data_IF_698492289053
#
_entry.id   IF_698492289053
#
_cell.length_a   1.000
_cell.length_b   1.000
_cell.length_c   1.000
_cell.angle_alpha   90.00
_cell.angle_beta   90.00
_cell.angle_gamma   90.00
#
_symmetry.space_group_name_H-M   'P 1'
#
loop_
_entity.id
_entity.type
_entity.pdbx_description
1 polymer ?
#
# COMPACT_ATOMS: atom_id res chain seq x y z
N UNK A 1 14.20 13.26 26.11
CA UNK A 1 13.58 14.92 25.26
C UNK A 1 13.06 15.19 24.01
N UNK A 2 12.01 15.25 23.94
CA UNK A 2 11.33 15.54 22.73
C UNK A 2 12.26 16.01 21.76
N UNK A 3 12.75 14.76 20.52
CA UNK A 3 13.28 15.92 19.26
C UNK A 3 12.70 17.35 18.77
N UNK A 4 13.36 18.01 18.90
CA UNK A 4 12.70 19.19 18.32
C UNK A 4 12.56 19.03 16.28
N UNK A 5 11.40 19.79 15.94
CA UNK A 5 11.24 19.59 14.58
C UNK A 5 11.79 21.00 13.96
N UNK A 6 12.92 20.71 13.20
CA UNK A 6 13.33 21.70 12.59
C UNK A 6 12.53 21.77 10.90
N UNK A 7 13.84 23.26 10.56
CA UNK A 7 12.88 23.59 9.41
C UNK A 7 13.20 22.33 8.05
N UNK A 8 14.15 21.11 7.99
CA UNK A 8 14.72 19.94 7.32
C UNK A 8 13.32 19.38 6.80
N UNK A 9 13.09 19.28 8.56
CA UNK A 9 11.28 17.98 8.93
C UNK A 9 10.48 18.35 7.53
N UNK A 10 9.92 19.83 8.17
CA UNK A 10 9.48 20.41 7.48
C UNK A 10 9.09 20.44 5.85
N UNK A 11 10.41 20.93 5.32
CA UNK A 11 10.81 21.03 4.05
C UNK A 11 10.40 19.36 3.82
N UNK A 12 10.72 18.22 4.15
CA UNK A 12 10.91 17.15 3.91
C UNK A 12 9.09 16.42 3.71
N UNK A 13 8.12 17.34 4.50
CA UNK A 13 6.47 16.96 5.21
C UNK A 13 6.12 17.56 3.50
N UNK A 14 6.63 19.05 3.01
CA UNK A 14 6.11 19.36 1.98
C UNK A 14 6.31 18.60 0.75
N UNK A 15 7.72 18.37 0.50
CA UNK A 15 7.88 16.79 -0.43
C UNK A 15 6.80 16.18 -0.49
N UNK A 16 6.85 15.49 0.45
CA UNK A 16 6.41 13.93 0.71
C UNK A 16 4.68 14.44 0.02
N UNK A 17 3.93 15.97 0.93
CA UNK A 17 2.76 15.83 0.42
C UNK A 17 2.48 15.91 -1.31
N UNK A 18 3.01 16.64 -1.91
CA UNK A 18 3.47 17.34 -3.10
C UNK A 18 3.42 15.41 -4.16
N UNK A 19 4.06 14.91 -3.54
CA UNK A 19 4.30 13.38 -4.37
C UNK A 19 3.43 12.40 -3.76
N UNK A 20 2.66 12.76 -2.86
CA UNK A 20 1.89 11.88 -2.43
C UNK A 20 2.36 10.02 -1.96
N UNK A 21 3.26 9.54 -3.01
CA UNK A 21 3.82 8.42 -2.48
C UNK A 21 5.28 8.45 -3.34
N UNK A 22 6.27 7.97 -2.12
CA UNK A 22 7.74 8.15 -2.49
C UNK A 22 8.13 7.02 -2.18
N UNK A 23 9.19 6.14 -3.30
CA UNK A 23 10.44 5.10 -2.81
C UNK A 23 11.50 5.24 -1.85
N UNK A 24 11.81 4.11 -1.25
CA UNK A 24 13.42 4.35 -0.67
C UNK A 24 14.09 5.11 -0.79
N UNK A 25 14.58 4.76 -2.32
CA UNK A 25 15.84 5.75 -2.73
C UNK A 25 15.03 7.25 -3.02
N UNK A 26 14.22 7.55 -3.42
CA UNK A 26 13.98 8.62 -3.49
C UNK A 26 13.72 9.71 -2.14
N UNK A 27 13.09 9.04 -1.31
CA UNK A 27 12.79 9.26 0.23
C UNK A 27 14.31 9.61 0.94
N UNK A 28 15.22 8.67 0.66
CA UNK A 28 16.90 8.71 1.27
C UNK A 28 17.42 10.12 0.46
N UNK A 29 17.32 10.20 -0.55
CA UNK A 29 17.72 11.26 -1.79
C UNK A 29 17.48 12.84 -0.94
N UNK A 30 15.79 12.83 -0.64
CA UNK A 30 14.54 13.55 -0.46
C UNK A 30 15.52 14.85 1.32
N UNK A 31 15.82 13.04 1.71
CA UNK A 31 16.41 12.97 3.19
C UNK A 31 17.58 13.85 3.28
N UNK A 32 18.79 13.61 2.18
CA UNK A 32 19.98 14.29 2.67
C UNK A 32 20.18 15.55 1.65
N UNK A 33 19.23 15.61 0.96
CA UNK A 33 18.50 16.99 0.45
C UNK A 33 18.25 18.60 1.33
N UNK A 34 17.40 17.70 1.99
CA UNK A 34 16.77 18.34 3.33
C UNK A 34 17.86 19.45 4.39
N UNK A 35 19.25 17.87 4.84
CA UNK A 35 19.60 17.86 6.07
C UNK A 35 20.57 18.96 5.13
N UNK A 36 21.21 19.18 3.78
CA UNK A 36 22.34 19.50 3.52
C UNK A 36 21.76 21.30 3.13
N UNK A 37 20.38 21.64 2.59
CA UNK A 37 19.82 22.61 2.65
C UNK A 37 19.82 23.42 3.74
N UNK A 38 19.36 22.82 5.03
CA UNK A 38 19.27 23.28 6.28
C UNK A 38 20.40 23.19 7.45
N UNK A 39 22.05 22.81 6.32
CA UNK A 39 23.12 22.73 7.30
C UNK A 39 22.86 22.13 8.82
N UNK A 40 22.17 20.83 8.40
CA UNK A 40 21.85 20.04 10.19
C UNK A 40 22.57 18.17 9.09
N UNK A 41 23.34 17.74 10.33
CA UNK A 41 24.12 16.92 10.28
C UNK A 41 23.30 15.36 9.45
N UNK A 42 23.80 15.31 8.43
CA UNK A 42 22.85 13.96 7.60
C UNK A 42 23.99 12.39 8.31
N UNK A 43 22.85 11.99 8.82
CA UNK A 43 23.07 10.47 9.03
C UNK A 43 22.45 8.92 8.44
N UNK A 44 22.99 9.02 7.44
CA UNK A 44 22.51 7.68 6.46
C UNK A 44 21.21 7.34 6.88
N UNK A 45 22.03 6.50 8.26
CA UNK A 45 21.33 5.11 8.81
C UNK A 45 20.32 5.89 10.00
N UNK A 46 19.77 7.07 10.03
CA UNK A 46 18.90 8.05 10.66
C UNK A 46 17.42 8.18 10.10
N UNK A 47 17.42 8.07 9.22
CA UNK A 47 16.13 8.35 8.61
C UNK A 47 14.71 7.74 9.11
N UNK A 48 14.84 6.69 9.71
CA UNK A 48 13.67 6.30 10.59
C UNK A 48 13.55 6.79 11.91
N UNK A 49 14.50 7.37 12.67
CA UNK A 49 14.76 8.37 13.46
C UNK A 49 14.48 9.38 13.46
N UNK A 50 14.88 9.87 12.17
CA UNK A 50 13.80 11.67 11.21
C UNK A 50 12.69 11.28 11.15
N UNK A 51 12.08 10.65 10.73
CA UNK A 51 10.95 10.21 10.22
C UNK A 51 9.48 9.89 11.68
N UNK A 52 10.64 9.47 13.00
CA UNK A 52 10.03 9.20 14.38
C UNK A 52 9.48 10.50 14.76
N UNK A 53 10.75 11.35 14.62
CA UNK A 53 10.58 13.05 15.17
C UNK A 53 9.70 13.65 14.66
N UNK A 54 9.17 13.36 12.80
CA UNK A 54 8.20 14.43 12.26
C UNK A 54 6.57 13.84 13.02
N UNK A 55 6.75 12.44 12.84
CA UNK A 55 5.16 11.48 13.07
C UNK A 55 4.99 11.42 14.53
N UNK A 56 5.76 11.63 15.93
CA UNK A 56 5.69 12.18 17.12
C UNK A 56 4.65 14.19 17.13
N UNK A 57 5.22 14.82 16.24
CA UNK A 57 4.28 16.09 16.30
C UNK A 57 2.96 15.78 15.01
N UNK A 58 2.78 14.67 13.98
CA UNK A 58 2.01 15.12 13.12
C UNK A 58 0.69 13.63 13.89
N UNK A 59 1.51 13.25 15.14
CA UNK A 59 0.45 12.28 15.92
C UNK A 59 -0.71 13.45 16.37
N UNK A 60 -0.41 14.54 16.66
CA UNK A 60 -1.49 15.48 17.22
C UNK A 60 -2.92 16.05 16.23
N UNK A 61 -2.63 15.31 15.13
CA UNK A 61 -3.33 15.82 13.62
C UNK A 61 -3.92 14.61 13.12
N UNK A 62 -3.46 13.64 13.88
CA UNK A 62 -3.41 11.85 13.37
C UNK A 62 -3.04 11.86 11.81
N UNK A 63 -2.28 12.47 11.80
CA UNK A 63 -1.16 12.15 10.50
C UNK A 63 -0.15 11.27 10.87
N UNK A 64 0.64 10.10 10.11
CA UNK A 64 1.87 9.75 10.33
C UNK A 64 2.50 9.32 8.55
N UNK A 65 3.70 9.26 8.57
CA UNK A 65 4.67 8.98 7.72
C UNK A 65 4.55 7.24 8.05
N UNK A 66 4.02 6.53 6.83
CA UNK A 66 4.20 5.68 7.13
C UNK A 66 4.93 4.68 5.88
N UNK A 67 6.08 3.25 6.10
CA UNK A 67 6.48 2.38 5.42
C UNK A 67 5.56 1.19 4.62
N UNK A 68 5.84 1.30 3.37
CA UNK A 68 5.00 -0.09 3.13
C UNK A 68 5.71 -0.82 1.75
N UNK A 69 5.43 -2.01 1.60
CA UNK A 69 6.10 -2.92 0.64
C UNK A 69 4.74 -2.70 -0.61
N UNK A 70 4.99 -2.51 -1.97
CA UNK A 70 4.55 -2.63 -2.59
C UNK A 70 3.91 -4.06 -3.00
N UNK A 71 3.03 -4.63 -3.38
CA UNK A 71 3.07 -6.45 -3.70
C UNK A 71 3.37 -6.87 -5.11
N UNK A 72 3.50 -5.31 -5.99
CA UNK A 72 3.32 -6.22 -7.21
C UNK A 72 5.32 -6.34 -7.98
N UNK A 73 5.81 -5.03 -7.65
CA UNK A 73 7.35 -4.98 -7.57
C UNK A 73 8.15 -4.93 -6.11
N UNK A 74 7.60 -5.05 -5.19
CA UNK A 74 8.07 -5.48 -3.67
C UNK A 74 9.13 -4.54 -3.41
N UNK A 75 9.20 -2.86 -4.31
CA UNK A 75 9.65 -2.04 -3.47
C UNK A 75 9.40 -1.22 -2.74
N UNK A 76 10.04 -0.79 -1.19
CA UNK A 76 9.60 0.06 0.26
C UNK A 76 9.16 1.64 -0.86
N UNK A 77 8.04 1.71 0.04
CA UNK A 77 7.30 3.27 -0.38
C UNK A 77 6.85 4.30 1.26
N UNK A 78 7.13 4.99 1.13
CA UNK A 78 6.73 5.80 2.11
C UNK A 78 5.75 6.68 1.55
N UNK A 79 4.39 7.07 2.53
CA UNK A 79 3.07 7.47 2.40
C UNK A 79 2.62 8.74 3.74
N UNK A 80 2.36 9.58 3.46
CA UNK A 80 1.89 10.52 4.37
C UNK A 80 0.38 9.84 4.50
N UNK A 81 -0.09 9.28 5.71
CA UNK A 81 -1.67 8.59 5.86
C UNK A 81 -2.37 9.66 7.26
N UNK A 82 -3.40 9.90 6.50
CA UNK A 82 -4.61 9.88 7.85
C UNK A 82 -4.62 8.77 8.43
N UNK A 83 -4.88 9.10 10.16
CA UNK A 83 -5.39 7.96 10.92
C UNK A 83 -6.33 7.75 11.33
N UNK A 84 -7.15 8.99 11.39
CA UNK A 84 -8.85 9.07 11.76
C UNK A 84 -9.52 8.64 10.58
N UNK A 85 -10.39 7.80 10.74
CA UNK A 85 -11.32 6.93 10.68
C UNK A 85 -12.29 6.71 9.09
N UNK A 86 -11.93 7.70 8.39
CA UNK A 86 -12.36 7.50 6.75
C UNK A 86 -11.40 7.59 6.00
N UNK A 87 -10.56 7.24 5.61
CA UNK A 87 -9.44 7.24 4.46
C UNK A 87 -10.13 7.55 3.27
N UNK A 88 -11.19 7.59 3.16
CA UNK A 88 -12.27 8.18 1.76
C UNK A 88 -11.57 9.60 1.48
N UNK A 89 -11.97 10.22 2.63
CA UNK A 89 -12.20 11.55 2.70
C UNK A 89 -11.05 12.46 1.90
N UNK A 90 -9.59 11.81 2.13
CA UNK A 90 -9.15 12.26 0.62
C UNK A 90 -9.27 11.80 -0.89
N UNK A 91 -10.00 10.91 -0.79
CA UNK A 91 -10.57 11.08 -2.11
C UNK A 91 -11.67 11.78 -2.47
N UNK A 92 -12.07 11.87 -1.35
CA UNK A 92 -13.72 12.70 -1.11
C UNK A 92 -12.98 14.39 -1.72
N UNK A 93 -11.96 14.41 -1.44
CA UNK A 93 -11.98 15.76 -2.72
C UNK A 93 -11.75 15.89 -4.03
N UNK A 94 -11.10 14.81 -4.45
CA UNK A 94 -10.49 14.62 -6.18
C UNK A 94 -11.64 13.31 -6.61
N UNK A 95 -12.94 13.13 -6.18
CA UNK A 95 -13.52 11.83 -7.01
C UNK A 95 -14.83 12.47 -6.77
N UNK A 96 -15.84 12.51 -7.31
CA UNK A 96 -17.06 12.63 -7.60
C UNK A 96 -17.74 11.21 -6.83
N UNK A 97 -19.31 11.33 -5.62
CA UNK A 97 -19.87 10.18 -5.08
C UNK A 97 -19.77 9.13 -5.37
N UNK A 98 -20.22 8.80 -7.19
CA UNK A 98 -20.37 7.89 -7.95
C UNK A 98 -19.33 7.01 -8.17
N UNK A 99 -18.17 8.04 -8.53
CA UNK A 99 -16.63 7.87 -8.89
C UNK A 99 -16.55 6.98 -7.29
N UNK A 100 -16.55 7.80 -6.11
CA UNK A 100 -15.98 7.06 -4.80
C UNK A 100 -16.61 5.83 -4.52
N UNK A 101 -17.94 5.65 -4.99
CA UNK A 101 -18.76 4.35 -4.80
C UNK A 101 -17.97 3.36 -5.68
N UNK A 102 -17.70 3.47 -7.25
CA UNK A 102 -17.51 2.35 -7.90
C UNK A 102 -16.12 2.05 -7.07
N UNK A 103 -15.01 3.16 -6.72
CA UNK A 103 -14.25 2.32 -5.86
C UNK A 103 -13.89 1.92 -4.74
N UNK A 104 -14.98 2.25 -4.05
CA UNK A 104 -15.41 1.28 -2.89
C UNK A 104 -15.86 -0.08 -3.10
N UNK A 105 -16.69 -0.55 -3.99
CA UNK A 105 -16.71 -1.74 -5.01
C UNK A 105 -15.45 -2.48 -5.33
N UNK A 106 -14.59 -1.53 -6.10
CA UNK A 106 -13.34 -2.48 -6.40
C UNK A 106 -12.82 -2.72 -5.42
N UNK A 107 -12.53 -2.30 -3.97
CA UNK A 107 -11.85 -2.51 -2.82
C UNK A 107 -12.57 -3.55 -2.79
N UNK A 108 -14.21 -4.20 -2.52
CA UNK A 108 -14.54 -5.27 -2.47
C UNK A 108 -14.10 -6.34 -3.45
N UNK A 109 -14.46 -5.69 -5.04
CA UNK A 109 -14.06 -6.98 -5.14
C UNK A 109 -12.53 -7.70 -5.06
N UNK A 110 -11.88 -6.96 -4.70
CA UNK A 110 -9.79 -7.17 -4.68
C UNK A 110 -10.17 -7.89 -3.22
N UNK A 111 -10.92 -6.90 -2.30
CA UNK A 111 -10.58 -7.79 -0.83
C UNK A 111 -11.26 -9.66 -1.01
N UNK A 112 -12.62 -9.46 -1.63
CA UNK A 112 -13.07 -11.12 -1.58
C UNK A 112 -12.60 -11.72 -2.91
N UNK A 113 -11.50 -11.16 -3.61
CA UNK A 113 -10.67 -12.35 -4.54
C UNK A 113 -9.74 -12.58 -4.18
N UNK A 114 -9.19 -14.53 -4.57
CA UNK A 114 -8.07 -15.49 -4.28
C UNK A 114 -6.69 -14.83 -4.22
N UNK A 115 -6.84 -14.39 -5.40
CA UNK A 115 -5.51 -13.55 -6.19
C UNK A 115 -5.00 -12.30 -5.67
N UNK A 116 -6.01 -11.34 -4.99
CA UNK A 116 -6.26 -9.78 -5.27
C UNK A 116 -6.12 -9.24 -6.08
N UNK A 117 -6.93 -9.35 -7.55
CA UNK A 117 -7.28 -9.13 -8.80
C UNK A 117 -8.31 -9.12 -8.96
N UNK A 118 -8.90 -8.13 -9.83
CA UNK A 118 -10.00 -7.48 -10.50
C UNK A 118 -10.01 -7.18 -11.60
N UNK A 119 -10.82 -7.96 -12.69
CA UNK A 119 -11.06 -8.07 -14.15
C UNK A 119 -11.24 -6.54 -14.51
N UNK A 120 -10.77 -5.87 -15.64
CA UNK A 120 -11.81 -4.84 -15.86
C UNK A 120 -13.50 -5.12 -16.33
N UNK A 121 -13.81 -6.32 -17.15
CA UNK A 121 -14.83 -6.74 -16.89
C UNK A 121 -15.88 -7.03 -15.74
N UNK A 122 -14.91 -7.26 -14.53
CA UNK A 122 -15.83 -7.56 -13.51
C UNK A 122 -16.52 -6.23 -12.93
N UNK A 123 -15.26 -5.27 -12.83
CA UNK A 123 -15.55 -4.05 -12.58
C UNK A 123 -17.13 -3.11 -13.03
N UNK A 124 -16.97 -3.56 -14.57
CA UNK A 124 -17.65 -2.70 -15.58
C UNK A 124 -19.10 -3.47 -14.99
N UNK A 125 -19.51 -4.37 -15.05
CA UNK A 125 -20.52 -5.40 -14.45
C UNK A 125 -20.99 -4.66 -12.89
N UNK A 126 -19.88 -4.48 -12.52
CA UNK A 126 -20.54 -4.15 -10.74
C UNK A 126 -21.07 -2.48 -10.95
N UNK A 127 -20.70 -1.86 -11.92
CA UNK A 127 -21.89 -0.41 -11.86
C UNK A 127 -22.88 -0.86 -12.52
N UNK A 128 -23.10 -1.76 -12.36
CA UNK A 128 -25.00 -1.75 -12.71
C UNK A 128 -25.54 -2.14 -11.02
N UNK A 129 -25.00 -2.61 -10.29
CA UNK A 129 -25.42 -2.63 -9.20
C UNK A 129 -25.29 -1.00 -8.31
N UNK A 130 -24.75 -0.31 -8.49
CA UNK A 130 -24.35 1.58 -8.10
C UNK A 130 -25.73 2.05 -7.50
N UNK A 131 -25.51 2.20 -6.70
CA UNK A 131 -26.75 3.06 -5.79
C UNK A 131 -26.79 4.61 -6.18
N UNK A 132 -25.73 5.31 -6.62
CA UNK A 132 -25.68 6.54 -6.88
C UNK A 132 -25.85 6.33 -8.67
N UNK A 133 -26.24 7.39 -9.27
CA UNK A 133 -25.42 7.84 -10.64
C UNK A 133 -24.54 6.82 -11.31
N UNK A 134 -25.35 5.67 -12.15
CA UNK A 134 -24.83 5.09 -13.16
C UNK A 134 -23.71 5.35 -14.14
N UNK A 135 -22.30 5.43 -14.15
CA UNK A 135 -21.30 5.39 -14.69
C UNK A 135 -21.33 4.55 -16.23
N UNK A 136 -21.37 5.77 -17.10
CA UNK A 136 -21.16 4.68 -18.38
C UNK A 136 -20.07 3.61 -18.78
N UNK A 137 -20.32 2.60 -19.54
CA UNK A 137 -18.61 1.71 -19.88
C UNK A 137 -17.48 2.67 -19.84
N UNK A 138 -17.88 3.72 -20.54
CA UNK A 138 -16.41 4.87 -21.31
C UNK A 138 -16.01 5.69 -20.34
N UNK A 139 -16.98 6.23 -19.40
CA UNK A 139 -16.28 6.86 -17.86
C UNK A 139 -15.80 6.07 -16.66
N UNK A 140 -16.27 5.25 -16.88
CA UNK A 140 -15.64 3.84 -15.96
C UNK A 140 -14.22 3.58 -16.85
N UNK A 141 -13.84 3.15 -17.54
CA UNK A 141 -12.88 3.15 -17.95
C UNK A 141 -11.86 4.65 -17.77
N UNK A 142 -12.70 5.29 -17.66
CA UNK A 142 -11.58 6.69 -18.01
C UNK A 142 -11.33 6.92 -16.57
N UNK A 143 -12.37 6.38 -15.22
CA UNK A 143 -12.10 6.94 -13.89
C UNK A 143 -10.98 5.90 -13.63
N UNK A 144 -11.07 4.37 -14.37
CA UNK A 144 -9.78 3.25 -13.61
C UNK A 144 -8.25 3.97 -14.43
N UNK A 145 -8.64 4.48 -15.52
CA UNK A 145 -7.08 5.28 -16.30
C UNK A 145 -6.67 6.30 -15.19
N UNK A 146 -7.75 6.99 -14.28
CA UNK A 146 -7.29 7.81 -13.21
C UNK A 146 -6.42 7.44 -12.17
N UNK A 147 -7.72 6.80 -11.53
CA UNK A 147 -7.07 5.71 -10.09
C UNK A 147 -5.65 5.62 -10.86
N UNK A 148 -5.28 4.85 -11.52
CA UNK A 148 -3.94 4.20 -11.90
C UNK A 148 -3.11 5.33 -11.91
N UNK A 149 -3.68 6.44 -12.73
CA UNK A 149 -2.35 7.88 -12.95
C UNK A 149 -2.43 8.45 -11.29
N UNK A 150 -3.65 8.20 -10.52
CA UNK A 150 -3.04 9.05 -9.37
C UNK A 150 -2.93 8.15 -8.37
N UNK A 151 -2.36 6.57 -8.68
CA UNK A 151 -1.80 5.51 -7.83
C UNK A 151 -2.77 5.43 -6.69
N UNK A 152 -3.89 5.25 -7.17
CA UNK A 152 -4.72 4.31 -6.00
C UNK A 152 -5.25 2.89 -6.76
N UNK A 153 -5.15 2.59 -7.95
CA UNK A 153 -4.89 0.83 -8.42
C UNK A 153 -3.62 1.20 -9.48
N UNK A 154 -3.08 0.04 -9.54
CA UNK A 154 -2.18 -0.45 -10.46
C UNK A 154 -2.93 -1.44 -11.61
N UNK A 155 -2.38 -1.38 -12.78
CA UNK A 155 -3.38 -1.78 -14.35
C UNK A 155 -2.34 -2.71 -14.61
N UNK A 156 -2.51 -4.11 -15.08
CA UNK A 156 -1.68 -5.09 -15.99
C UNK A 156 -2.54 -5.74 -16.48
N UNK A 157 -2.82 -6.13 -17.95
CA UNK A 157 -3.44 -6.57 -19.04
C UNK A 157 -4.80 -6.80 -18.55
N UNK A 158 -5.45 -5.70 -18.32
CA UNK A 158 -7.12 -4.99 -18.17
C UNK A 158 -7.06 -5.93 -16.36
N UNK A 159 -6.34 -6.18 -15.93
CA UNK A 159 -6.57 -6.69 -14.61
C UNK A 159 -6.13 -5.34 -13.62
N UNK A 160 -6.80 -5.48 -12.72
CA UNK A 160 -6.72 -4.46 -11.28
C UNK A 160 -6.00 -4.39 -10.19
N UNK A 161 -5.46 -3.99 -9.40
CA UNK A 161 -4.63 -4.25 -8.20
C UNK A 161 -4.62 -3.10 -7.22
N UNK A 162 -5.04 -3.44 -6.17
CA UNK A 162 -4.65 -1.94 -5.05
C UNK A 162 -2.89 -1.63 -5.30
N UNK A 163 -2.71 -0.53 -5.59
CA UNK A 163 -1.29 -0.04 -5.53
C UNK A 163 -1.00 0.33 -4.01
N UNK A 164 0.41 -0.07 -3.61
CA UNK A 164 1.12 0.31 -2.55
C UNK A 164 -0.09 1.64 -1.64
N UNK A 165 0.11 2.73 -2.22
CA UNK A 165 -0.67 4.39 -1.62
C UNK A 165 -1.73 3.55 -1.10
N UNK A 166 -2.69 2.91 -2.16
CA UNK A 166 -3.96 2.70 -1.79
C UNK A 166 -3.91 1.88 -0.56
N UNK A 167 -3.24 0.54 -0.16
CA UNK A 167 -2.46 -0.51 0.52
C UNK A 167 -2.55 0.58 1.95
N UNK A 168 -1.24 1.28 2.14
CA UNK A 168 -1.23 1.66 3.06
C UNK A 168 -1.78 3.40 3.80
N UNK A 169 -2.79 3.61 3.12
CA UNK A 169 -3.44 4.73 3.03
C UNK A 169 -5.10 4.22 3.71
N UNK A 170 -5.63 3.12 3.01
CA UNK A 170 -6.56 2.40 3.68
C UNK A 170 -6.33 1.53 4.50
N UNK A 171 -5.63 0.91 5.07
CA UNK A 171 -5.09 -0.05 5.78
C UNK A 171 -6.19 -0.35 6.77
N UNK A 172 -6.23 0.79 7.30
CA UNK A 172 -7.10 0.79 8.88
C UNK A 172 -8.56 0.73 8.44
N UNK A 173 -9.22 1.38 7.22
CA UNK A 173 -10.50 1.11 6.92
C UNK A 173 -10.69 -0.36 5.87
N UNK A 174 -9.82 -0.88 5.73
CA UNK A 174 -9.73 -2.22 5.59
C UNK A 174 -9.59 -3.74 6.27
N UNK A 175 -9.23 -2.90 7.30
CA UNK A 175 -8.80 -3.72 8.66
C UNK A 175 -10.48 -3.41 9.47
N UNK A 176 -11.16 -2.35 9.86
CA UNK A 176 -12.16 -2.41 9.98
C UNK A 176 -13.48 -3.01 9.52
N UNK A 177 -13.55 -3.15 8.08
CA UNK A 177 -14.35 -3.42 7.47
C UNK A 177 -14.97 -5.12 6.68
N UNK A 178 -13.78 -5.84 6.37
CA UNK A 178 -13.47 -6.50 6.09
C UNK A 178 -12.70 -7.79 6.94
N UNK A 179 -12.69 -8.08 8.23
CA UNK A 179 -12.20 -8.61 9.07
C UNK A 179 -11.92 -9.96 8.84
N UNK A 180 -12.88 -10.95 8.83
CA UNK A 180 -13.53 -12.47 7.98
C UNK A 180 -12.69 -12.90 6.94
N UNK A 181 -12.33 -11.53 6.02
CA UNK A 181 -11.18 -11.16 4.37
C UNK A 181 -9.99 -10.88 4.34
N UNK A 182 -9.16 -10.82 5.59
CA UNK A 182 -8.15 -10.38 5.36
C UNK A 182 -7.19 -11.39 5.28
N UNK A 183 -6.03 -11.42 5.18
CA UNK A 183 -4.77 -12.23 4.85
C UNK A 183 -3.67 -10.87 5.24
N UNK A 184 -2.96 -12.02 5.88
CA UNK A 184 -2.34 -11.35 6.86
C UNK A 184 -0.84 -11.91 6.60
N UNK A 185 0.45 -11.01 6.08
CA UNK A 185 1.48 -11.70 5.67
C UNK A 185 2.60 -12.40 6.91
N UNK A 186 2.54 -13.82 7.43
CA UNK A 186 3.44 -14.18 8.21
C UNK A 186 4.91 -13.42 8.47
N UNK A 187 5.57 -12.49 7.18
CA UNK A 187 6.54 -11.97 7.49
C UNK A 187 6.65 -10.83 7.75
N UNK A 188 5.63 -9.98 7.37
CA UNK A 188 6.16 -8.70 7.38
C UNK A 188 4.72 -8.03 8.27
N UNK A 189 3.77 -8.63 8.46
CA UNK A 189 2.57 -8.39 9.07
C UNK A 189 1.65 -7.89 8.85
N UNK A 190 1.76 -7.31 7.58
CA UNK A 190 0.97 -6.24 6.80
C UNK A 190 -0.27 -6.81 5.77
N UNK A 191 -1.26 -6.43 5.57
CA UNK A 191 -2.02 -6.49 4.93
C UNK A 191 -2.04 -6.96 3.77
N UNK A 192 -2.24 -8.87 3.10
CA UNK A 192 -1.51 -9.41 1.86
C UNK A 192 -2.80 -9.37 0.76
N UNK A 193 -3.08 -8.94 0.03
CA UNK A 193 -3.56 -8.97 -1.48
C UNK A 193 -3.06 -10.43 -2.34
N UNK A 194 -2.23 -9.97 -2.38
CA UNK A 194 -1.70 -11.20 -3.93
C UNK A 194 -0.02 -11.93 -2.62
N UNK A 195 -0.69 -12.97 -2.31
CA UNK A 195 0.14 -14.51 -1.67
C UNK A 195 0.60 -15.47 -1.55
N UNK A 196 1.47 -16.03 -1.85
CA UNK A 196 1.50 -17.65 -1.30
C UNK A 196 0.79 -18.28 -0.09
N UNK A 197 0.60 -19.63 -0.17
CA UNK A 197 -0.13 -19.60 0.73
C UNK A 197 0.63 -21.19 1.24
N UNK A 198 0.85 -21.46 2.36
CA UNK A 198 1.32 -22.81 2.83
C UNK A 198 -0.12 -24.20 2.93
N UNK A 199 0.50 -24.85 1.80
CA UNK A 199 -0.53 -26.06 1.69
C UNK A 199 -0.78 -26.91 2.88
N UNK A 200 0.22 -26.65 3.83
CA UNK A 200 -0.68 -27.91 5.34
C UNK A 200 -1.22 -26.83 5.53
N UNK A 201 -2.94 -28.22 5.43
CA UNK A 201 -3.68 -27.70 6.21
C UNK A 201 -4.03 -27.01 7.33
N UNK A 202 -2.58 -27.35 8.46
CA UNK A 202 -2.67 -27.36 9.84
C UNK A 202 -1.93 -25.86 10.32
N UNK A 203 -1.24 -25.05 8.87
CA UNK A 203 -0.76 -23.90 8.90
C UNK A 203 -1.39 -22.94 8.11
N UNK A 204 -1.28 -22.99 6.72
CA UNK A 204 -2.38 -22.30 6.08
C UNK A 204 -1.35 -20.87 6.23
N UNK A 205 -0.65 -20.36 6.59
CA UNK A 205 0.48 -19.04 6.46
C UNK A 205 0.11 -18.54 4.86
N UNK A 206 -0.25 -17.00 5.68
CA UNK A 206 0.13 -16.07 4.27
C UNK A 206 1.63 -15.67 3.82
N UNK A 207 1.98 -15.56 2.64
CA UNK A 207 3.33 -14.73 2.81
C UNK A 207 3.02 -14.10 1.23
N UNK A 208 3.27 -12.94 1.31
CA UNK A 208 3.46 -11.88 0.16
C UNK A 208 4.56 -12.23 -0.67
N UNK A 209 4.13 -12.06 -1.82
CA UNK A 209 4.83 -13.23 -3.32
C UNK A 209 6.41 -12.38 -3.21
N UNK A 210 6.90 -10.89 -2.91
CA UNK A 210 8.03 -10.16 -2.42
C UNK A 210 8.85 -10.64 -1.34
N UNK A 211 8.26 -10.98 -0.02
CA UNK A 211 8.66 -11.75 1.15
C UNK A 211 9.10 -12.59 0.76
N UNK A 212 8.07 -13.86 0.08
CA UNK A 212 8.53 -15.04 0.01
C UNK A 212 9.83 -15.27 -1.24
N UNK A 213 10.13 -14.26 -2.08
CA UNK A 213 11.31 -14.18 -2.78
C UNK A 213 12.35 -13.85 -2.02
N UNK A 214 12.36 -12.58 -0.72
CA UNK A 214 13.54 -12.23 0.08
C UNK A 214 13.67 -13.12 1.15
N UNK A 215 13.04 -13.90 1.34
CA UNK A 215 13.11 -15.29 2.55
C UNK A 215 13.90 -16.40 2.05
N UNK A 216 12.99 -16.65 0.83
CA UNK A 216 13.53 -17.76 0.02
C UNK A 216 15.17 -17.53 -0.71
N UNK A 217 15.75 -16.37 -0.79
CA UNK A 217 16.39 -16.13 -1.61
C UNK A 217 17.76 -16.85 -0.99
N UNK A 218 18.68 -17.69 -2.34
CA UNK A 218 19.51 -18.56 -2.47
C UNK A 218 19.17 -19.69 -1.47
N UNK A 219 18.25 -19.77 -0.88
CA UNK A 219 17.11 -21.37 -0.61
C UNK A 219 17.08 -22.44 -1.77
N UNK A 220 18.00 -23.57 -1.45
CA UNK A 220 17.59 -25.27 -2.60
C UNK A 220 16.67 -25.60 -2.02
N UNK A 221 16.03 -25.71 -0.92
CA UNK A 221 14.86 -26.51 -0.23
C UNK A 221 13.86 -25.16 0.47
N UNK A 222 13.27 -24.56 -0.17
CA UNK A 222 12.25 -23.84 0.87
C UNK A 222 11.19 -24.48 1.47
N UNK A 223 11.39 -24.07 2.99
CA UNK A 223 10.96 -24.84 3.60
C UNK A 223 10.00 -23.74 4.45
N UNK A 224 8.48 -23.74 5.18
CA UNK A 224 7.20 -22.99 5.56
C UNK A 224 8.17 -22.80 6.79
N UNK A 225 7.97 -20.99 7.17
CA UNK A 225 8.70 -20.40 8.30
C UNK A 225 7.73 -20.70 9.12
N UNK A 226 6.31 -21.31 9.54
CA UNK A 226 5.78 -21.55 10.67
C UNK A 226 5.74 -23.14 10.69
N UNK A 227 5.76 -24.15 9.83
CA UNK A 227 5.49 -25.46 10.13
C UNK A 227 6.86 -26.49 9.62
N UNK A 228 7.75 -26.01 8.83
CA UNK A 228 9.04 -26.69 8.51
C UNK A 228 8.89 -27.17 7.42
N UNK A 229 7.55 -27.88 6.84
CA UNK A 229 6.90 -28.20 5.73
C UNK A 229 7.97 -27.69 4.09
N UNK A 230 7.50 -28.17 3.03
CA UNK A 230 8.19 -28.06 2.21
C UNK A 230 7.45 -26.92 1.29
N UNK A 231 8.02 -26.13 1.09
CA UNK A 231 6.99 -24.73 0.22
C UNK A 231 6.97 -25.16 -1.05
N UNK A 232 5.68 -25.54 -1.68
CA UNK A 232 5.73 -26.13 -3.00
C UNK A 232 5.24 -25.08 -4.04
N UNK A 233 5.18 -23.88 -3.85
CA UNK A 233 5.21 -22.77 -4.94
C UNK A 233 6.34 -22.52 -5.79
N UNK A 234 6.10 -22.35 -6.49
CA UNK A 234 7.50 -21.28 -7.24
C UNK A 234 7.80 -20.06 -6.77
N UNK A 235 9.02 -20.04 -6.45
CA UNK A 235 9.58 -18.89 -5.20
C UNK A 235 9.69 -17.51 -6.51
N UNK A 236 8.98 -16.40 -6.51
CA UNK A 236 8.76 -15.14 -7.30
C UNK A 236 10.56 -14.36 -7.46
N UNK A 237 11.12 -14.11 -8.48
CA UNK A 237 11.77 -13.25 -8.94
C UNK A 237 11.38 -11.69 -8.47
N UNK A 238 11.83 -11.24 -7.11
CA UNK A 238 11.55 -9.88 -7.21
C UNK A 238 12.96 -8.70 -7.81
N UNK A 239 12.46 -7.86 -8.98
CA UNK A 239 13.68 -6.96 -9.53
C UNK A 239 13.87 -6.04 -8.41
#
# INVERSE_FOLDING_TARGET
MARQMGDSHRRFLQTMMINGITDEHSVKALYQYCCEVNKTPHVPDKLDEFIDTINSKLQAMFMQIRKGMSEVDGHQYYVLVNMAETNITRMSSDYADNELELFRKIVDLTVCSENGKVSSTDILNITDTMTTKKLKKSETEHLLSRLVQDKWLCEERGEYTLSARCIIEMEPYIRTMYQDHLKVCHICHSLAFQCQICENPTCGIKIHNPCVARYFKRRTEPRCPSCDDFWPHEIPEVR
#
